data_IF_122054578643
#
_entry.id   IF_122054578643
#
_cell.length_a   1.000
_cell.length_b   1.000
_cell.length_c   1.000
_cell.angle_alpha   90.00
_cell.angle_beta   90.00
_cell.angle_gamma   90.00
#
_symmetry.space_group_name_H-M   'P 1'
#
loop_
_entity.id
_entity.type
_entity.pdbx_description
1 polymer ?
#
# COMPACT_ATOMS: atom_id res chain seq x y z
N UNK A 1 -28.69 8.51 -10.38
CA UNK A 1 -28.11 8.44 -11.23
C UNK A 1 -26.60 7.59 -11.15
N UNK A 2 -26.79 6.32 -11.62
CA UNK A 2 -25.60 5.54 -12.05
C UNK A 2 -24.30 5.55 -11.99
N UNK A 3 -23.53 6.36 -10.72
CA UNK A 3 -21.74 6.26 -11.18
C UNK A 3 -21.52 5.14 -12.02
N UNK A 4 -21.42 5.60 -13.02
CA UNK A 4 -20.90 4.19 -14.36
C UNK A 4 -19.11 4.87 -14.10
N UNK A 5 -18.79 3.87 -12.58
CA UNK A 5 -16.78 3.93 -13.19
C UNK A 5 -16.57 3.75 -14.58
N UNK A 6 -15.74 5.20 -14.79
CA UNK A 6 -15.65 4.97 -16.44
C UNK A 6 -14.00 4.52 -16.04
N UNK A 7 -13.93 3.41 -16.48
CA UNK A 7 -12.71 2.01 -17.04
C UNK A 7 -11.56 3.14 -17.74
N UNK A 8 -11.59 4.25 -18.68
CA UNK A 8 -10.98 4.61 -19.35
C UNK A 8 -10.25 5.76 -18.36
N UNK A 9 -10.79 6.38 -17.16
CA UNK A 9 -10.18 7.49 -16.55
C UNK A 9 -9.03 6.54 -15.84
N UNK A 10 -9.32 5.51 -15.40
CA UNK A 10 -8.44 4.79 -14.59
C UNK A 10 -7.07 4.53 -15.26
N UNK A 11 -7.60 4.16 -16.89
CA UNK A 11 -6.55 3.66 -17.80
C UNK A 11 -5.40 4.93 -18.40
N UNK A 12 -6.24 6.15 -18.55
CA UNK A 12 -5.42 7.64 -18.80
C UNK A 12 -4.62 7.94 -17.92
N UNK A 13 -4.86 7.42 -16.32
CA UNK A 13 -4.15 8.03 -15.69
C UNK A 13 -2.54 7.03 -15.69
N UNK A 14 -2.55 6.37 -15.80
CA UNK A 14 -1.67 5.54 -15.76
C UNK A 14 -0.22 5.84 -16.51
N UNK A 15 0.92 5.51 -15.84
CA UNK A 15 1.31 4.60 -15.02
C UNK A 15 1.16 5.27 -13.85
N UNK A 16 0.87 6.76 -13.78
CA UNK A 16 0.96 7.62 -12.24
C UNK A 16 -0.11 7.18 -11.00
N UNK A 17 -1.48 6.57 -11.44
CA UNK A 17 -1.96 5.47 -10.34
C UNK A 17 -1.84 4.09 -9.98
N UNK A 18 -0.42 3.58 -10.59
CA UNK A 18 -0.59 2.50 -10.04
C UNK A 18 0.14 2.18 -8.86
N UNK A 19 -0.49 1.59 -8.07
CA UNK A 19 -0.34 1.23 -6.60
C UNK A 19 -0.28 -0.12 -6.22
N UNK A 20 0.76 -0.63 -5.31
CA UNK A 20 1.05 -1.84 -5.08
C UNK A 20 0.10 -1.81 -3.88
N UNK A 21 0.20 -3.58 -3.53
CA UNK A 21 -0.71 -3.96 -2.42
C UNK A 21 0.39 -4.79 -1.84
N UNK A 22 0.44 -5.60 -0.52
CA UNK A 22 1.14 -6.99 0.22
C UNK A 22 -0.13 -7.46 0.73
N UNK A 23 -0.19 -8.18 0.12
CA UNK A 23 -1.35 -9.34 0.90
C UNK A 23 -1.23 -10.88 1.69
N UNK A 24 -1.24 -11.24 2.65
CA UNK A 24 -1.31 -12.69 3.35
C UNK A 24 -1.60 -13.73 1.99
N UNK A 25 -0.65 -14.37 1.82
CA UNK A 25 -1.05 -15.58 1.06
C UNK A 25 -2.21 -16.25 0.81
N UNK A 26 -3.12 -16.82 2.09
CA UNK A 26 -4.10 -16.86 2.47
C UNK A 26 -5.25 -16.41 1.67
N UNK A 27 -5.22 -14.92 1.86
CA UNK A 27 -6.53 -14.16 1.28
C UNK A 27 -6.70 -13.78 -0.27
N UNK A 28 -5.56 -14.73 -0.82
CA UNK A 28 -5.34 -14.48 -2.44
C UNK A 28 -5.54 -15.74 -2.75
N UNK A 29 -6.32 -16.57 -3.74
CA UNK A 29 -6.97 -17.64 -3.96
C UNK A 29 -6.11 -18.15 -5.27
N UNK A 30 -5.38 -19.22 -5.37
CA UNK A 30 -4.74 -19.48 -6.48
C UNK A 30 -5.03 -19.64 -8.01
N UNK A 31 -6.52 -19.89 -7.78
CA UNK A 31 -6.98 -19.21 -9.28
C UNK A 31 -6.74 -17.36 -9.80
N UNK A 32 -7.11 -16.71 -8.54
CA UNK A 32 -6.96 -15.08 -8.41
C UNK A 32 -5.21 -15.03 -9.01
N UNK A 33 -4.56 -15.89 -8.24
CA UNK A 33 -2.83 -15.91 -8.55
C UNK A 33 -2.58 -15.86 -10.07
N UNK A 34 -3.69 -17.21 -10.60
CA UNK A 34 -3.14 -17.20 -12.76
C UNK A 34 -3.65 -16.30 -12.94
N UNK A 35 -4.55 -15.47 -12.55
CA UNK A 35 -5.34 -14.45 -13.49
C UNK A 35 -4.47 -12.51 -12.97
N UNK A 36 -3.36 -12.63 -12.02
CA UNK A 36 -3.21 -11.50 -12.35
C UNK A 36 -1.49 -11.54 -12.08
N UNK A 37 -1.14 -10.14 -12.78
CA UNK A 37 -0.09 -10.54 -12.30
C UNK A 37 0.83 -9.88 -10.72
N UNK A 38 1.58 -10.53 -10.41
CA UNK A 38 1.79 -10.85 -8.70
C UNK A 38 3.39 -11.15 -8.46
N UNK A 39 3.78 -11.01 -7.69
CA UNK A 39 5.18 -11.19 -7.03
C UNK A 39 5.27 -11.92 -5.67
N UNK A 40 5.81 -12.51 -5.01
CA UNK A 40 6.04 -12.82 -3.19
C UNK A 40 7.18 -11.83 -3.70
N UNK A 41 7.17 -11.20 -1.82
CA UNK A 41 7.78 -10.75 -1.02
C UNK A 41 7.83 -11.05 0.44
N UNK A 42 8.93 -11.95 1.10
CA UNK A 42 9.17 -12.24 2.32
C UNK A 42 7.60 -13.25 2.63
N UNK A 43 7.05 -14.11 1.88
CA UNK A 43 5.90 -15.13 1.76
C UNK A 43 4.84 -14.28 1.69
N UNK A 44 4.80 -12.91 1.42
CA UNK A 44 3.53 -11.87 0.91
C UNK A 44 3.56 -11.61 0.03
N UNK A 45 2.20 -11.61 -0.68
CA UNK A 45 1.89 -11.39 -1.93
C UNK A 45 1.79 -10.16 -2.73
N UNK A 46 2.67 -9.43 -3.83
CA UNK A 46 2.52 -8.19 -4.17
C UNK A 46 1.07 -8.42 -5.34
N UNK A 47 -0.09 -7.40 -4.91
CA UNK A 47 -1.02 -7.38 -5.99
C UNK A 47 -0.75 -5.68 -6.24
N UNK A 48 -1.54 -5.17 -7.93
CA UNK A 48 -1.32 -4.01 -8.19
C UNK A 48 -2.57 -3.50 -8.67
N UNK A 49 -2.79 -2.61 -8.65
CA UNK A 49 -4.19 -1.58 -8.59
C UNK A 49 -4.28 0.06 -9.29
N UNK A 50 -5.03 0.02 -10.10
CA UNK A 50 -4.94 1.34 -10.85
C UNK A 50 -5.97 2.23 -9.65
N UNK A 51 -5.48 3.30 -9.25
CA UNK A 51 -6.34 4.25 -8.14
C UNK A 51 -6.27 5.39 -8.76
N UNK A 52 -7.47 5.96 -8.60
CA UNK A 52 -8.53 7.45 -9.20
C UNK A 52 -9.30 7.84 -7.40
N UNK A 53 -8.33 9.43 -7.47
CA UNK A 53 -9.21 9.82 -6.11
C UNK A 53 -10.33 10.89 -6.86
N UNK A 54 -11.33 11.12 -6.48
CA UNK A 54 -12.38 11.75 -7.27
C UNK A 54 -13.04 12.18 -6.08
N UNK A 55 -13.40 13.70 -5.91
CA UNK A 55 -13.88 14.63 -4.76
C UNK A 55 -13.10 13.48 -3.79
N UNK A 56 -14.12 12.98 -2.72
CA UNK A 56 -13.68 12.46 -1.71
C UNK A 56 -13.48 11.23 -1.63
N UNK A 57 -13.97 10.40 -2.38
CA UNK A 57 -13.83 8.70 -2.86
C UNK A 57 -12.74 8.36 -3.50
N UNK A 58 -11.95 7.64 -3.63
CA UNK A 58 -10.67 6.51 -3.09
C UNK A 58 -11.63 5.39 -3.86
N UNK A 59 -11.07 5.47 -5.45
CA UNK A 59 -12.16 3.94 -6.23
C UNK A 59 -10.10 3.29 -7.06
N UNK A 60 -10.56 1.78 -6.50
CA UNK A 60 -9.60 1.52 -6.89
C UNK A 60 -9.78 0.25 -7.92
N UNK A 61 -9.25 -0.39 -9.07
CA UNK A 61 -9.35 -1.49 -9.72
C UNK A 61 -8.00 -2.71 -9.78
N UNK A 62 -8.19 -3.53 -9.19
CA UNK A 62 -7.26 -4.95 -9.51
C UNK A 62 -7.22 -4.98 -10.45
N UNK A 63 -5.48 -5.16 -11.13
CA UNK A 63 -4.93 -5.04 -12.32
C UNK A 63 -4.70 -6.33 -13.14
N UNK A 64 -5.46 -6.98 -13.69
CA UNK A 64 -5.54 -8.64 -13.87
C UNK A 64 -5.03 -8.56 -14.83
N UNK A 65 -4.43 -9.41 -15.78
CA UNK A 65 -3.55 -9.93 -16.89
C UNK A 65 -4.46 -9.38 -18.11
N UNK A 66 -5.77 -9.17 -18.25
CA UNK A 66 -6.29 -8.46 -19.05
C UNK A 66 -5.58 -7.14 -19.23
N UNK A 67 -6.03 -5.97 -18.08
CA UNK A 67 -5.74 -4.95 -18.17
C UNK A 67 -4.12 -4.54 -18.10
N UNK A 68 -3.51 -5.75 -17.53
CA UNK A 68 -1.83 -5.39 -17.47
C UNK A 68 -1.53 -5.49 -18.94
N UNK A 69 -2.46 -6.40 -20.21
CA UNK A 69 -2.41 -6.52 -21.71
C UNK A 69 -2.59 -5.16 -22.08
N UNK A 70 -3.70 -5.00 -21.60
CA UNK A 70 -4.15 -3.58 -22.67
C UNK A 70 -3.53 -2.31 -22.28
N UNK A 71 -2.41 -2.11 -21.25
CA UNK A 71 -1.78 -1.20 -21.09
C UNK A 71 -0.37 -1.00 -21.41
N UNK A 72 0.12 -2.44 -21.95
CA UNK A 72 1.33 -2.90 -22.21
C UNK A 72 2.21 -2.79 -21.23
N UNK A 73 1.83 -3.47 -20.17
CA UNK A 73 2.43 -3.14 -18.77
C UNK A 73 3.22 -4.89 -18.47
N UNK A 74 4.43 -4.95 -18.37
CA UNK A 74 4.97 -6.27 -17.46
C UNK A 74 5.00 -6.39 -16.20
N UNK A 75 4.69 -7.63 -15.53
CA UNK A 75 4.76 -7.24 -13.99
C UNK A 75 5.91 -6.31 -13.19
N UNK A 76 7.34 -5.95 -13.63
CA UNK A 76 8.24 -5.55 -13.52
C UNK A 76 7.77 -4.00 -13.87
N UNK A 77 7.10 -3.58 -14.63
CA UNK A 77 6.73 -2.53 -14.74
C UNK A 77 5.20 -2.09 -13.74
N UNK A 78 5.25 -2.41 -13.47
CA UNK A 78 4.18 -2.35 -12.39
C UNK A 78 4.39 -2.37 -11.18
N UNK A 79 5.38 -3.26 -10.62
CA UNK A 79 6.45 -3.01 -9.70
C UNK A 79 7.10 -1.79 -9.79
N UNK A 80 7.74 -1.49 -10.61
CA UNK A 80 8.49 -0.19 -10.63
C UNK A 80 7.67 0.79 -10.38
N UNK A 81 6.68 1.24 -11.39
CA UNK A 81 5.31 2.30 -10.84
C UNK A 81 4.93 2.59 -9.31
N UNK A 82 5.04 1.26 -8.78
CA UNK A 82 4.26 1.11 -7.51
C UNK A 82 5.08 1.60 -6.38
N UNK A 83 6.79 1.05 -6.75
CA UNK A 83 7.49 1.76 -5.68
C UNK A 83 7.54 3.09 -6.14
N UNK A 84 7.88 3.94 -7.15
CA UNK A 84 7.59 5.21 -6.88
C UNK A 84 6.73 5.96 -6.96
N UNK A 85 5.56 5.53 -7.16
CA UNK A 85 3.85 6.04 -6.38
C UNK A 85 3.54 6.20 -5.44
N UNK A 86 4.17 5.33 -4.05
CA UNK A 86 3.54 5.42 -2.58
C UNK A 86 4.01 6.43 -2.25
N UNK A 87 4.76 7.10 -2.61
CA UNK A 87 5.41 8.36 -1.91
C UNK A 87 6.44 7.87 -0.69
N UNK A 88 6.56 8.89 0.34
CA UNK A 88 7.55 9.10 1.34
C UNK A 88 6.39 8.23 2.58
N UNK A 89 7.45 7.15 3.07
CA UNK A 89 6.45 7.09 4.25
C UNK A 89 6.69 7.83 5.57
N UNK A 90 4.71 7.62 6.12
CA UNK A 90 4.78 8.30 7.13
C UNK A 90 5.25 7.31 8.42
N UNK A 91 5.51 7.93 9.57
CA UNK A 91 6.47 6.68 10.75
C UNK A 91 4.87 7.67 11.74
N UNK A 92 3.95 6.86 12.49
CA UNK A 92 3.53 7.52 13.59
C UNK A 92 3.21 6.69 14.43
N UNK A 93 3.24 7.46 15.92
CA UNK A 93 3.37 6.49 17.20
C UNK A 93 1.26 5.78 17.39
N UNK A 94 1.50 4.36 17.69
CA UNK A 94 -0.15 4.38 17.43
C UNK A 94 -0.71 4.91 18.33
N UNK A 95 -0.67 5.82 19.41
CA UNK A 95 -1.28 6.55 20.61
C UNK A 95 -1.78 7.87 20.04
N UNK A 96 -0.89 8.99 19.25
CA UNK A 96 -0.85 9.29 18.43
C UNK A 96 -1.51 9.32 17.22
N UNK A 97 -1.98 8.01 16.45
CA UNK A 97 -2.60 8.00 15.53
C UNK A 97 -4.02 7.22 16.16
N UNK A 98 -4.30 7.09 17.19
CA UNK A 98 -5.15 6.51 18.00
C UNK A 98 -6.09 7.76 18.61
N UNK A 99 -5.62 9.00 18.70
CA UNK A 99 -5.89 10.03 19.72
C UNK A 99 -6.36 10.59 18.55
N UNK A 100 -6.01 10.96 17.33
CA UNK A 100 -6.51 11.86 16.33
C UNK A 100 -7.86 11.32 15.78
N UNK A 101 -8.24 9.83 15.34
CA UNK A 101 -9.47 9.41 15.43
C UNK A 101 -10.41 9.24 16.44
N UNK A 102 -10.23 9.27 17.85
CA UNK A 102 -11.27 9.18 18.61
C UNK A 102 -10.24 10.12 19.77
N UNK A 103 -11.38 12.06 19.92
CA UNK A 103 -10.81 12.48 20.47
C UNK A 103 -10.61 11.50 22.80
N UNK A 104 -10.42 11.37 22.73
CA UNK A 104 -9.85 9.93 23.93
C UNK A 104 -8.42 10.74 24.45
N UNK A 105 -8.57 11.20 25.63
CA UNK A 105 -7.23 11.56 26.39
C UNK A 105 -6.69 9.73 26.53
N UNK A 106 -5.43 9.16 26.13
CA UNK A 106 -5.87 7.89 26.55
C UNK A 106 -4.69 7.79 28.31
N UNK A 107 -4.31 8.87 28.74
CA UNK A 107 -3.55 8.81 30.05
C UNK A 107 -2.17 7.92 29.82
N UNK A 108 -1.58 7.79 28.30
CA UNK A 108 -0.24 7.11 28.44
C UNK A 108 0.49 8.24 28.41
N UNK A 109 1.67 8.25 28.36
CA UNK A 109 2.58 8.93 28.28
C UNK A 109 3.34 8.13 26.68
N UNK A 110 3.65 9.15 25.45
CA UNK A 110 4.32 8.80 24.47
C UNK A 110 5.66 7.61 24.63
N UNK A 111 6.14 7.88 25.74
CA UNK A 111 7.34 7.19 25.56
C UNK A 111 7.55 5.67 26.52
N UNK A 112 6.04 5.75 26.43
CA UNK A 112 5.81 4.08 27.42
C UNK A 112 5.25 3.33 26.22
N UNK A 113 5.06 3.80 24.90
CA UNK A 113 5.00 2.55 23.88
C UNK A 113 5.86 2.39 22.53
N UNK A 114 6.34 1.60 22.11
CA UNK A 114 7.40 1.15 21.52
C UNK A 114 6.66 0.72 20.08
N UNK A 115 5.63 0.94 19.99
CA UNK A 115 4.62 0.49 18.74
C UNK A 115 4.64 1.78 17.45
N UNK A 116 4.71 1.77 16.24
CA UNK A 116 4.12 2.89 15.06
C UNK A 116 3.52 2.16 14.37
N UNK A 117 3.09 2.93 13.18
CA UNK A 117 2.50 2.51 12.40
C UNK A 117 3.49 3.08 11.09
N UNK A 118 3.82 2.58 10.14
CA UNK A 118 4.45 2.60 8.74
C UNK A 118 3.41 2.65 8.11
N UNK A 119 3.17 4.00 7.19
CA UNK A 119 1.91 4.36 6.04
C UNK A 119 2.08 5.37 5.45
N UNK A 120 2.21 5.50 4.40
CA UNK A 120 1.73 6.79 3.51
C UNK A 120 0.60 8.04 3.83
N UNK A 121 0.97 9.12 2.76
CA UNK A 121 0.11 10.28 3.15
C UNK A 121 -1.47 9.59 2.72
N UNK A 122 -1.77 8.82 1.87
CA UNK A 122 -2.98 8.58 1.72
C UNK A 122 -3.39 7.74 3.07
N UNK A 123 -2.75 7.38 3.64
CA UNK A 123 -2.73 6.10 5.15
C UNK A 123 -3.36 4.72 4.62
N UNK A 124 -2.23 4.49 3.16
CA UNK A 124 -3.69 2.87 2.34
C UNK A 124 -1.89 2.06 2.11
N UNK A 125 -2.09 0.96 1.94
CA UNK A 125 -1.21 0.21 1.57
C UNK A 125 0.28 0.49 2.05
N UNK A 126 0.29 0.91 3.24
CA UNK A 126 1.56 1.27 3.84
C UNK A 126 2.40 -0.41 3.96
N UNK A 127 2.10 -1.55 4.41
CA UNK A 127 2.41 -2.98 4.29
C UNK A 127 3.54 -2.51 3.23
N UNK A 128 3.21 -2.44 2.18
CA UNK A 128 4.07 -2.31 0.54
C UNK A 128 5.58 -1.33 1.24
N UNK A 129 5.92 -0.46 1.59
CA UNK A 129 7.51 -0.20 2.48
C UNK A 129 8.53 -1.51 2.68
N UNK A 130 7.62 -3.19 2.55
CA UNK A 130 8.22 -4.09 3.38
C UNK A 130 8.88 -4.55 2.01
N UNK A 131 8.28 -4.13 0.81
CA UNK A 131 9.06 -4.52 -0.82
C UNK A 131 10.17 -3.45 -0.58
N UNK A 132 10.46 -2.30 -0.09
CA UNK A 132 11.30 -1.05 -0.73
C UNK A 132 12.49 -1.22 0.97
N UNK A 133 12.79 -2.09 1.07
CA UNK A 133 14.33 -2.18 2.51
C UNK A 133 14.91 -1.24 2.68
N UNK A 134 15.41 -0.30 1.29
CA UNK A 134 16.01 0.89 1.62
C UNK A 134 15.15 1.94 2.79
N UNK A 135 14.41 2.25 2.53
CA UNK A 135 13.51 3.11 3.16
C UNK A 135 12.97 2.18 4.61
N UNK A 136 12.81 0.68 4.83
CA UNK A 136 12.80 0.25 6.18
C UNK A 136 14.17 0.46 7.12
N UNK A 137 15.42 0.46 6.32
CA UNK A 137 16.63 0.88 6.48
C UNK A 137 16.34 2.18 7.23
N UNK A 138 16.39 3.15 6.30
CA UNK A 138 16.27 4.73 7.28
C UNK A 138 15.23 4.75 8.35
N UNK A 139 14.36 4.11 8.34
CA UNK A 139 13.39 4.15 9.49
C UNK A 139 13.74 3.11 10.64
N UNK A 140 14.97 2.37 10.65
CA UNK A 140 15.62 1.70 11.35
C UNK A 140 17.14 2.39 11.91
N UNK A 141 17.32 3.30 11.08
CA UNK A 141 18.31 3.94 11.10
C UNK A 141 18.15 5.57 12.35
N UNK A 142 16.89 5.97 12.03
CA UNK A 142 16.20 7.35 12.23
C UNK A 142 16.09 6.68 13.94
N UNK A 143 15.39 5.71 14.18
CA UNK A 143 15.38 5.41 15.52
C UNK A 143 16.35 4.58 16.32
N UNK A 144 17.63 4.53 15.96
CA UNK A 144 19.14 4.02 15.87
C UNK A 144 18.52 2.51 16.59
N UNK A 145 17.67 1.59 16.41
CA UNK A 145 17.31 0.66 16.64
C UNK A 145 17.03 -0.45 15.29
N UNK A 146 17.23 -1.99 15.83
CA UNK A 146 16.52 -2.77 14.98
C UNK A 146 14.80 -2.67 15.13
N UNK A 147 14.05 -3.16 13.95
CA UNK A 147 12.85 -3.04 13.99
C UNK A 147 12.46 -4.42 14.14
N UNK A 148 11.26 -4.82 14.64
CA UNK A 148 10.37 -5.70 14.70
C UNK A 148 9.11 -5.39 13.86
N UNK A 149 8.64 -5.98 12.72
CA UNK A 149 7.70 -5.56 12.19
C UNK A 149 6.67 -6.46 11.40
N UNK A 150 5.63 -5.85 11.63
CA UNK A 150 4.00 -7.03 11.86
C UNK A 150 2.87 -6.38 10.82
N UNK A 151 3.33 -7.30 9.51
CA UNK A 151 2.69 -6.80 8.28
C UNK A 151 0.52 -6.68 9.19
N UNK A 152 0.34 -6.19 9.00
CA UNK A 152 -1.12 -5.58 9.32
C UNK A 152 -2.14 -5.41 7.84
N UNK A 153 -2.90 -6.54 7.56
CA UNK A 153 -3.43 -6.51 6.11
C UNK A 153 -5.33 -5.76 6.48
#
# INVERSE_FOLDING_TARGET
MTNRIDIQEFINNAPENIVGSLNHPEAVTADMLDNIPHRYSSNLVVQYWLQVEKEDTVMRLLIDNKIAKYLGCTEEYLYYHACKNIGAPVVKNIIDMMSSMVSIDTGFNDDDVLLYIITNASMIFGAFYLCMPDVIGKIADDYGSDLIIIPSS
#
